data_IF_565188364685
#
_entry.id   IF_565188364685
#
_cell.length_a   1.000
_cell.length_b   1.000
_cell.length_c   1.000
_cell.angle_alpha   90.00
_cell.angle_beta   90.00
_cell.angle_gamma   90.00
#
_symmetry.space_group_name_H-M   'P 1'
#
loop_
_entity.id
_entity.type
_entity.pdbx_description
1 polymer ?
#
# COMPACT_ATOMS: atom_id res chain seq x y z
N UNK A 1 14.12 9.47 9.18
CA UNK A 1 13.63 8.71 10.38
C UNK A 1 12.57 9.36 10.60
N UNK A 2 12.34 10.67 11.22
CA UNK A 2 11.94 11.52 12.04
C UNK A 2 10.28 10.98 11.09
N UNK A 3 10.39 11.03 9.49
CA UNK A 3 8.94 10.82 9.04
C UNK A 3 8.26 9.41 8.73
N UNK A 4 9.21 8.33 9.22
CA UNK A 4 8.45 7.36 9.45
C UNK A 4 7.39 7.45 11.03
N UNK A 5 8.19 7.94 12.32
CA UNK A 5 7.38 8.07 13.26
C UNK A 5 6.26 8.29 13.48
N UNK A 6 5.64 9.43 12.63
CA UNK A 6 4.51 9.82 12.66
C UNK A 6 3.28 9.24 12.12
N UNK A 7 3.57 8.18 10.78
CA UNK A 7 2.76 7.59 10.15
C UNK A 7 2.83 5.96 10.92
N UNK A 8 3.70 5.58 11.53
CA UNK A 8 3.87 4.90 12.57
C UNK A 8 3.13 4.77 13.83
N UNK A 9 3.08 6.15 14.49
CA UNK A 9 2.64 5.84 15.69
C UNK A 9 0.69 6.21 15.31
N UNK A 10 0.33 6.99 14.28
CA UNK A 10 -0.43 7.14 13.50
C UNK A 10 -1.45 5.58 13.29
N UNK A 11 -0.19 5.00 12.52
CA UNK A 11 -1.06 3.38 12.30
C UNK A 11 -1.41 2.50 13.69
N UNK A 12 -0.42 2.42 14.69
CA UNK A 12 -0.62 2.18 15.86
C UNK A 12 -1.84 2.04 16.45
N UNK A 13 -2.22 3.95 16.55
CA UNK A 13 -3.14 4.01 17.33
C UNK A 13 -4.58 3.71 16.68
N UNK A 14 -4.22 3.68 15.16
CA UNK A 14 -5.70 2.60 14.35
C UNK A 14 -6.05 1.41 14.81
N UNK A 15 -5.04 0.41 14.77
CA UNK A 15 -5.33 -0.79 15.03
C UNK A 15 -5.67 -1.01 16.76
N UNK A 16 -5.05 0.19 17.99
CA UNK A 16 -5.59 0.29 18.80
C UNK A 16 -7.03 0.23 19.32
N UNK A 17 -7.48 1.01 18.10
CA UNK A 17 -9.25 1.15 17.91
C UNK A 17 -9.77 0.38 17.91
N UNK A 18 -9.09 -0.28 16.67
CA UNK A 18 -10.60 -0.96 15.70
C UNK A 18 -9.57 -2.72 15.52
N UNK A 19 -8.33 -2.84 16.33
CA UNK A 19 -8.05 -4.27 16.67
C UNK A 19 -7.08 -4.45 15.17
N UNK A 20 -6.14 -5.77 15.61
CA UNK A 20 -5.23 -6.08 14.36
C UNK A 20 -6.38 -6.62 12.80
N UNK A 21 -6.72 -7.25 12.99
CA UNK A 21 -7.72 -7.39 11.97
C UNK A 21 -8.77 -6.91 11.36
N UNK A 22 -8.78 -5.40 11.38
CA UNK A 22 -9.47 -4.23 10.75
C UNK A 22 -9.88 -4.52 9.55
N UNK A 23 -10.97 -4.39 9.10
CA UNK A 23 -11.13 -4.50 7.57
C UNK A 23 -11.12 -2.71 7.42
N UNK A 24 -10.65 -2.93 6.46
CA UNK A 24 -10.32 -1.57 6.05
C UNK A 24 -11.75 -0.75 5.82
N UNK A 25 -12.52 -1.63 4.83
CA UNK A 25 -13.75 -1.23 4.20
C UNK A 25 -14.74 -0.91 4.99
N UNK A 26 -14.65 -0.87 6.73
CA UNK A 26 -15.29 -0.76 7.59
C UNK A 26 -15.25 0.57 8.87
N UNK A 27 -13.59 1.12 7.92
CA UNK A 27 -13.30 2.41 9.23
C UNK A 27 -13.65 3.90 8.10
N UNK A 28 -13.33 4.81 9.11
CA UNK A 28 -13.31 6.27 8.77
C UNK A 28 -12.11 6.36 7.31
N UNK A 29 -12.40 6.94 6.21
CA UNK A 29 -11.84 6.89 4.93
C UNK A 29 -10.59 7.67 5.43
N UNK A 30 -9.88 8.69 5.98
CA UNK A 30 -8.91 9.57 6.63
C UNK A 30 -7.85 7.66 7.57
N UNK A 31 -8.57 7.14 8.64
CA UNK A 31 -8.12 6.02 8.80
C UNK A 31 -7.74 5.04 8.37
N UNK A 32 -8.76 4.65 6.90
CA UNK A 32 -8.52 3.88 5.53
C UNK A 32 -7.41 3.78 5.32
N UNK A 33 -7.11 5.47 4.65
CA UNK A 33 -5.80 5.77 4.04
C UNK A 33 -4.76 5.57 4.30
N UNK A 34 -4.81 5.95 6.14
CA UNK A 34 -2.99 5.99 7.04
C UNK A 34 -3.28 4.03 6.93
N UNK A 35 -4.11 3.36 7.09
CA UNK A 35 -3.80 1.70 7.22
C UNK A 35 -3.54 0.80 6.20
N UNK A 36 -4.15 1.45 5.10
CA UNK A 36 -3.46 0.92 3.82
C UNK A 36 -2.13 1.20 3.04
N UNK A 37 -2.19 2.59 3.11
CA UNK A 37 -0.74 2.91 3.00
C UNK A 37 0.10 2.57 3.34
N UNK A 38 0.30 2.73 4.79
CA UNK A 38 1.27 2.31 5.67
C UNK A 38 1.61 0.94 5.73
N UNK A 39 0.17 -0.30 5.70
CA UNK A 39 0.18 -1.76 5.86
C UNK A 39 1.21 -1.80 4.12
N UNK A 40 0.70 -1.82 3.32
CA UNK A 40 1.37 -2.04 1.91
C UNK A 40 2.90 -1.50 1.50
N UNK A 41 3.03 0.05 1.89
CA UNK A 41 4.45 0.43 2.34
C UNK A 41 5.53 -0.76 2.96
N UNK A 42 4.94 -1.38 3.90
CA UNK A 42 5.93 -2.05 4.78
C UNK A 42 6.06 -3.26 4.09
N UNK A 43 4.69 -4.06 3.68
CA UNK A 43 5.12 -5.18 2.70
C UNK A 43 5.47 -5.12 1.57
N UNK A 44 5.18 -4.20 0.39
CA UNK A 44 6.52 -3.68 -0.45
C UNK A 44 7.20 -3.74 -0.31
N UNK A 45 7.98 -2.87 0.64
CA UNK A 45 9.53 -2.78 1.55
C UNK A 45 9.78 -3.82 1.45
N UNK A 46 9.73 -4.68 1.92
CA UNK A 46 10.01 -6.28 2.22
C UNK A 46 10.71 -6.83 1.18
N UNK A 47 9.76 -7.31 -0.14
CA UNK A 47 9.84 -7.82 -1.41
C UNK A 47 9.00 -7.90 -1.94
N UNK A 48 8.80 -6.49 -2.72
CA UNK A 48 8.01 -5.89 -3.67
C UNK A 48 6.60 -6.44 -4.41
N UNK A 49 6.04 -6.21 -4.66
CA UNK A 49 4.80 -6.10 -4.97
C UNK A 49 4.67 -8.02 -5.34
N UNK A 50 5.41 -8.97 -5.35
CA UNK A 50 5.32 -10.45 -5.23
C UNK A 50 4.47 -10.59 -3.88
N UNK A 51 5.51 -9.26 -2.81
CA UNK A 51 4.69 -9.97 -1.29
C UNK A 51 3.22 -9.36 -0.98
N UNK A 52 3.11 -7.88 -1.66
CA UNK A 52 1.68 -7.61 -2.06
C UNK A 52 0.82 -9.05 -2.46
N UNK A 53 1.12 -9.62 -3.69
CA UNK A 53 0.62 -10.43 -4.35
C UNK A 53 0.13 -11.78 -3.75
N UNK A 54 0.97 -12.24 -2.34
CA UNK A 54 0.87 -12.76 -1.39
C UNK A 54 0.00 -12.64 -0.55
N UNK A 55 -0.38 -11.45 -0.06
CA UNK A 55 -1.10 -10.99 0.57
C UNK A 55 -2.88 -12.19 0.12
N UNK A 56 -3.65 -12.11 1.54
CA UNK A 56 -5.20 -12.41 1.56
C UNK A 56 -5.00 -11.19 2.42
N UNK A 57 -6.08 -10.34 1.96
CA UNK A 57 -6.69 -8.65 2.55
C UNK A 57 -8.39 -9.11 2.29
N UNK A 58 -8.47 -9.12 3.88
CA UNK A 58 -9.94 -8.95 4.06
C UNK A 58 -10.59 -7.41 4.15
N UNK A 59 -11.71 -7.53 3.01
CA UNK A 59 -12.02 -5.91 2.24
C UNK A 59 -11.21 -4.84 1.65
N UNK A 60 -9.86 -5.75 0.98
CA UNK A 60 -9.39 -5.43 -0.53
C UNK A 60 -8.98 -6.37 -0.81
N UNK A 61 -9.92 -7.40 -1.45
CA UNK A 61 -8.70 -8.64 -2.57
C UNK A 61 -8.42 -7.72 -3.16
N UNK A 62 -8.68 -7.14 -3.98
CA UNK A 62 -8.70 -6.46 -5.58
C UNK A 62 -7.33 -5.36 -5.39
N UNK A 63 -7.32 -4.77 -4.31
CA UNK A 63 -6.04 -3.75 -3.52
C UNK A 63 -6.78 -2.38 -4.51
N UNK A 64 -8.29 -2.33 -4.37
CA UNK A 64 -8.99 -0.79 -5.05
C UNK A 64 -9.06 -0.13 -3.95
N UNK A 65 -9.25 -0.25 -2.97
CA UNK A 65 -8.59 0.34 -1.53
C UNK A 65 -7.33 1.22 -1.56
N UNK A 66 -6.37 0.01 -1.11
CA UNK A 66 -5.44 0.36 -1.52
C UNK A 66 -4.39 1.20 -2.27
N UNK A 67 -5.09 0.95 -3.72
CA UNK A 67 -4.69 1.84 -4.99
C UNK A 67 -5.10 3.45 -4.76
N UNK A 68 -6.48 3.08 -4.32
CA UNK A 68 -7.03 4.71 -4.02
C UNK A 68 -6.55 5.18 -3.20
N UNK A 69 -5.95 4.57 -1.89
CA UNK A 69 -5.39 4.88 -0.92
C UNK A 69 -3.98 6.15 -1.51
N UNK A 70 -3.28 5.26 -2.45
CA UNK A 70 -1.76 6.77 -2.38
C UNK A 70 -2.12 7.34 -3.41
N UNK A 71 -3.26 7.31 -4.45
CA UNK A 71 -3.86 8.29 -4.98
C UNK A 71 -4.50 9.53 -4.39
N UNK A 72 -5.14 9.26 -2.90
CA UNK A 72 -5.60 10.47 -2.04
C UNK A 72 -4.13 11.20 -1.25
N UNK A 73 -3.44 10.41 -1.41
CA UNK A 73 -2.24 10.77 -0.43
C UNK A 73 -1.58 11.67 -1.28
N UNK A 74 -1.68 11.44 -3.07
CA UNK A 74 -0.92 12.53 -3.72
C UNK A 74 0.34 11.98 -4.01
N UNK A 75 0.70 10.67 -4.06
CA UNK A 75 1.55 9.55 -4.24
C UNK A 75 1.86 8.82 -5.96
N UNK A 76 2.04 10.18 -6.58
CA UNK A 76 1.52 10.24 -7.86
C UNK A 76 2.78 8.81 -8.70
N UNK A 77 3.94 9.08 -7.89
CA UNK A 77 5.06 8.46 -8.57
C UNK A 77 4.67 6.64 -7.94
N UNK A 78 5.18 6.37 -7.07
CA UNK A 78 4.20 5.14 -6.49
C UNK A 78 2.91 4.50 -7.35
N UNK A 79 2.05 5.72 -7.26
CA UNK A 79 0.73 5.30 -7.98
C UNK A 79 0.91 4.78 -9.66
N UNK A 80 1.98 5.36 -10.23
CA UNK A 80 2.96 4.39 -11.48
C UNK A 80 3.35 3.25 -11.45
N UNK A 81 3.86 2.94 -10.60
CA UNK A 81 4.55 1.82 -10.22
C UNK A 81 3.24 0.43 -9.91
N UNK A 82 2.00 1.04 -8.97
CA UNK A 82 0.93 -0.09 -9.15
C UNK A 82 0.29 0.01 -10.30
N UNK A 83 0.07 1.27 -11.30
CA UNK A 83 -0.58 0.80 -12.61
C UNK A 83 0.20 0.08 -13.33
N UNK A 84 1.43 -0.04 -13.23
CA UNK A 84 2.30 -1.12 -14.43
C UNK A 84 2.25 -2.36 -13.59
N UNK A 85 2.23 -2.29 -12.08
CA UNK A 85 1.82 -4.00 -11.72
C UNK A 85 0.98 -4.39 -11.86
N UNK A 86 -0.31 -3.90 -11.73
CA UNK A 86 -1.83 -4.32 -12.21
C UNK A 86 -1.93 -4.29 -13.56
N UNK A 87 -1.08 -3.45 -14.58
CA UNK A 87 -1.38 -3.65 -16.00
C UNK A 87 -0.97 -5.46 -16.12
N UNK A 88 -0.30 -6.54 -15.37
CA UNK A 88 -0.62 -7.65 -15.55
C UNK A 88 -1.67 -8.19 -15.91
N UNK A 89 -2.90 -8.12 -15.06
CA UNK A 89 -4.06 -8.49 -14.69
C UNK A 89 -4.74 -8.54 -15.58
N UNK A 90 -5.78 -9.47 -16.43
CA UNK A 90 -6.83 -8.42 -17.14
C UNK A 90 -7.60 -7.61 -16.53
N UNK A 91 -8.33 -6.49 -16.95
CA UNK A 91 -8.84 -5.15 -16.59
C UNK A 91 -7.98 -4.29 -15.70
N UNK A 92 -6.33 -4.71 -15.15
CA UNK A 92 -5.56 -4.20 -14.51
C UNK A 92 -6.42 -4.60 -13.10
N UNK A 93 -6.81 -5.51 -12.77
CA UNK A 93 -7.53 -6.57 -11.38
C UNK A 93 -6.99 -7.64 -11.41
N UNK A 94 -6.53 -7.91 -10.10
CA UNK A 94 -5.58 -9.26 -9.84
C UNK A 94 -7.06 -9.97 -9.02
N UNK A 95 -6.69 -11.54 -9.63
CA UNK A 95 -7.68 -12.07 -9.06
C UNK A 95 -7.83 -12.54 -8.04
N UNK A 96 -8.85 -13.13 -7.13
CA UNK A 96 -8.75 -12.91 -5.69
C UNK A 96 -8.32 -14.04 -5.15
N UNK A 97 -8.64 -15.37 -5.99
CA UNK A 97 -6.93 -16.22 -5.95
C UNK A 97 -6.09 -15.79 -6.15
N UNK A 98 -5.33 -16.28 -4.57
CA UNK A 98 -3.91 -16.20 -4.82
C UNK A 98 -2.86 -16.89 -5.53
N UNK A 99 -2.89 -17.79 -5.63
CA UNK A 99 -2.53 -18.95 -6.67
C UNK A 99 -2.25 -18.22 -7.75
N UNK A 100 -3.81 -18.12 -8.41
CA UNK A 100 -4.14 -17.32 -9.62
C UNK A 100 -2.97 -16.02 -10.53
N UNK A 101 -3.24 -15.05 -8.80
CA UNK A 101 -2.72 -14.19 -9.05
C UNK A 101 -1.16 -14.24 -8.79
N UNK A 102 -0.58 -14.81 -8.14
CA UNK A 102 0.48 -15.49 -8.22
C UNK A 102 1.54 -15.95 -9.76
N UNK A 103 0.50 -16.85 -10.37
CA UNK A 103 0.72 -17.59 -11.47
C UNK A 103 1.15 -16.59 -12.94
N UNK A 104 -0.03 -15.49 -12.30
CA UNK A 104 -0.47 -14.12 -13.53
C UNK A 104 1.78 -13.44 -13.42
N UNK A 105 1.36 -12.80 -12.20
CA UNK A 105 2.40 -12.27 -11.69
C UNK A 105 3.62 -12.36 -12.10
N UNK A 106 4.29 -13.80 -11.91
CA UNK A 106 5.23 -14.54 -11.92
C UNK A 106 5.33 -14.83 -13.38
N UNK A 107 4.59 -15.08 -14.40
CA UNK A 107 4.65 -14.86 -15.89
C UNK A 107 5.61 -14.09 -16.43
N UNK A 108 5.42 -12.64 -15.49
CA UNK A 108 5.98 -11.24 -16.40
C UNK A 108 7.12 -10.80 -15.65
N UNK A 109 6.92 -10.80 -14.21
CA UNK A 109 8.01 -10.59 -13.08
C UNK A 109 8.31 -11.27 -12.70
N UNK A 110 9.98 -11.65 -12.26
CA UNK A 110 10.45 -12.59 -11.06
C UNK A 110 10.65 -11.60 -9.88
N UNK A 111 11.32 -12.08 -9.01
CA UNK A 111 12.12 -11.24 -7.81
C UNK A 111 13.14 -10.54 -8.01
N UNK A 112 13.84 -11.19 -9.09
CA UNK A 112 15.00 -10.35 -9.37
C UNK A 112 14.94 -9.22 -10.53
N UNK A 113 14.13 -8.97 -11.14
CA UNK A 113 13.95 -8.31 -12.33
C UNK A 113 14.08 -6.80 -11.41
N UNK A 114 13.82 -6.41 -10.32
CA UNK A 114 14.05 -5.21 -9.66
C UNK A 114 15.58 -4.50 -9.79
N UNK A 115 16.64 -5.61 -9.62
CA UNK A 115 17.54 -5.23 -10.03
C UNK A 115 18.57 -5.25 -11.26
N UNK A 116 17.66 -6.01 -12.03
CA UNK A 116 18.23 -5.88 -13.43
C UNK A 116 17.42 -5.01 -14.40
N UNK A 117 16.19 -4.54 -14.49
CA UNK A 117 15.40 -3.64 -14.90
C UNK A 117 14.64 -2.64 -13.63
N UNK A 118 15.65 -1.28 -14.33
CA UNK A 118 14.82 -0.01 -13.40
C UNK A 118 13.82 0.27 -13.52
N UNK A 119 13.09 -0.10 -15.16
CA UNK A 119 11.78 0.07 -15.00
C UNK A 119 10.65 -0.69 -14.50
N UNK A 120 11.09 -1.91 -13.74
CA UNK A 120 10.16 -3.07 -13.16
C UNK A 120 9.19 -2.43 -12.09
N UNK A 121 8.26 -2.77 -11.94
CA UNK A 121 7.21 -1.76 -10.66
C UNK A 121 7.53 -1.63 -10.04
N UNK A 122 8.67 -3.22 -9.09
CA UNK A 122 9.17 -3.00 -7.74
C UNK A 122 10.38 -1.95 -8.33
N UNK A 123 11.14 -2.03 -9.50
CA UNK A 123 12.28 -0.41 -8.90
C UNK A 123 11.54 0.97 -9.02
N UNK A 124 10.56 1.22 -9.70
CA UNK A 124 9.70 2.44 -9.84
C UNK A 124 9.29 2.76 -8.38
N UNK A 125 8.49 1.45 -7.49
CA UNK A 125 7.92 1.81 -6.56
C UNK A 125 9.16 1.90 -5.04
N UNK A 126 10.19 1.12 -5.35
CA UNK A 126 11.53 1.64 -4.53
C UNK A 126 12.05 2.93 -4.68
N UNK A 127 12.45 3.55 -6.06
CA UNK A 127 12.91 4.26 -6.56
C UNK A 127 11.84 6.08 -5.51
N UNK A 128 10.15 5.20 -5.53
CA UNK A 128 9.13 6.31 -5.02
C UNK A 128 9.03 6.28 -3.22
N UNK A 129 9.48 5.53 -2.99
CA UNK A 129 9.67 5.30 -1.50
C UNK A 129 9.32 6.17 -0.74
N UNK A 130 10.23 7.13 -0.26
CA UNK A 130 11.09 8.42 0.46
C UNK A 130 9.94 9.60 -0.39
N UNK A 131 9.33 9.52 -1.01
CA UNK A 131 8.20 10.14 -1.17
C UNK A 131 7.06 9.95 -0.74
N UNK A 132 6.56 8.48 -0.49
CA UNK A 132 5.39 7.91 -0.24
C UNK A 132 5.24 8.49 1.54
N UNK A 133 6.42 8.07 2.16
CA UNK A 133 6.05 8.29 3.65
C UNK A 133 6.01 9.76 3.84
N UNK A 134 7.12 10.85 3.10
CA UNK A 134 6.25 12.56 3.19
C UNK A 134 5.21 12.74 2.92
N UNK A 135 4.46 12.35 1.87
CA UNK A 135 2.69 12.20 1.15
C UNK A 135 1.92 12.04 2.56
N UNK A 136 2.29 10.80 2.90
CA UNK A 136 1.41 9.95 4.01
C UNK A 136 1.32 11.36 4.92
N UNK A 137 2.72 11.65 6.11
CA UNK A 137 2.80 12.94 7.38
C UNK A 137 1.93 14.12 6.73
N UNK A 138 2.24 14.08 5.60
CA UNK A 138 1.45 15.78 5.02
C UNK A 138 -0.33 15.16 5.22
N UNK A 139 -0.75 14.37 4.37
CA UNK A 139 -1.87 13.99 4.48
C UNK A 139 -2.28 13.94 6.35
N UNK A 140 -1.69 13.12 7.30
CA UNK A 140 -2.14 13.10 8.04
C UNK A 140 -1.91 14.88 8.71
N UNK A 141 -0.95 15.35 9.03
CA UNK A 141 -0.95 16.59 9.49
C UNK A 141 -2.03 17.53 8.74
N UNK A 142 -2.98 16.95 8.07
CA UNK A 142 -3.83 18.08 6.99
C UNK A 142 -5.13 17.21 7.84
N UNK A 143 -5.28 15.97 8.79
CA UNK A 143 -6.37 15.58 8.85
C UNK A 143 -6.28 15.62 10.15
N UNK A 144 -5.95 15.84 10.76
CA UNK A 144 -5.42 15.95 12.36
C UNK A 144 -6.50 15.36 12.87
N UNK A 145 -7.37 16.57 13.14
CA UNK A 145 -8.52 16.12 13.80
C UNK A 145 -9.56 15.02 13.39
N UNK A 146 -9.53 14.36 12.59
CA UNK A 146 -9.74 12.56 12.15
C UNK A 146 -9.35 11.34 13.09
N UNK A 147 -7.88 12.61 13.46
CA UNK A 147 -6.93 10.93 14.33
C UNK A 147 -6.75 11.79 15.95
N UNK A 148 -7.25 12.99 16.27
CA UNK A 148 -7.44 13.14 17.52
C UNK A 148 -7.81 12.53 18.70
N UNK A 149 -9.43 11.33 18.42
CA UNK A 149 -9.77 10.68 19.09
C UNK A 149 -9.60 9.72 19.08
N UNK A 150 -7.89 8.83 18.64
CA UNK A 150 -7.39 7.72 18.80
C UNK A 150 -7.03 7.24 19.92
N UNK A 151 -6.71 6.26 20.43
CA UNK A 151 -6.32 5.95 21.69
C UNK A 151 -4.53 5.95 21.65
N UNK A 152 -4.11 6.53 22.60
CA UNK A 152 -2.69 7.12 22.59
C UNK A 152 -1.65 5.55 22.66
#
# INVERSE_FOLDING_TARGET
MADIDLADVTFERILKQHGDDVDPSKIAKPQQTVMLVYHSFGIIGNGGFQYLFEGDFPGDPEFLLTRQAYKTIGASAASAAFEKAFAVFPNSTPPADIDRRLEMWQSKYKLMDAIKDKSSPDALYFDAMDGVMKKLNAYIKSNDAEFASLPE
#
